data_IF_724218432925
#
_entry.id   IF_724218432925
#
_cell.length_a   1.000
_cell.length_b   1.000
_cell.length_c   1.000
_cell.angle_alpha   90.00
_cell.angle_beta   90.00
_cell.angle_gamma   90.00
#
_symmetry.space_group_name_H-M   'P 1'
#
loop_
_entity.id
_entity.type
_entity.pdbx_description
1 polymer ?
#
# COMPACT_ATOMS: atom_id res chain seq x y z
N UNK A 1 11.52 13.86 -5.92
CA UNK A 1 11.19 12.78 -5.11
C UNK A 1 11.08 11.52 -5.48
N UNK A 2 12.33 10.02 -6.07
CA UNK A 2 11.86 8.81 -6.41
C UNK A 2 10.92 8.21 -5.80
N UNK A 3 10.27 7.74 -5.86
CA UNK A 3 9.62 6.12 -5.21
C UNK A 3 10.15 4.71 -6.11
N UNK A 4 11.41 4.71 -5.22
CA UNK A 4 12.48 3.55 -6.43
C UNK A 4 11.81 1.95 -5.86
N UNK A 5 10.84 1.78 -4.63
CA UNK A 5 10.49 0.50 -4.29
C UNK A 5 9.22 0.22 -4.63
N UNK A 6 8.74 -0.95 -5.20
CA UNK A 6 7.86 -1.22 -5.49
C UNK A 6 6.89 -2.56 -4.24
N UNK A 7 6.12 -2.24 -3.80
CA UNK A 7 5.45 -3.84 -3.18
C UNK A 7 3.95 -3.77 -3.73
N UNK A 8 3.78 -5.32 -3.91
CA UNK A 8 2.44 -5.83 -4.73
C UNK A 8 1.80 -6.37 -3.67
N UNK A 9 1.04 -5.90 -2.91
CA UNK A 9 0.27 -6.82 -2.04
C UNK A 9 -1.20 -7.25 -1.93
N UNK A 10 -1.52 -7.83 -1.70
CA UNK A 10 -3.20 -8.72 -2.30
C UNK A 10 -4.02 -8.14 -1.47
N UNK A 11 -5.10 -7.30 -1.79
CA UNK A 11 -5.99 -6.80 -1.38
C UNK A 11 -7.68 -6.51 -2.30
N UNK A 12 -8.53 -7.61 -1.64
CA UNK A 12 -9.94 -7.23 -1.94
C UNK A 12 -11.07 -6.45 -2.09
N UNK A 13 -12.07 -6.69 -3.35
CA UNK A 13 -13.12 -6.11 -2.62
C UNK A 13 -12.96 -4.36 -3.33
N UNK A 14 -14.33 -4.04 -2.95
CA UNK A 14 -14.25 -2.43 -3.50
C UNK A 14 -13.79 -1.27 -3.12
N UNK A 15 -13.21 -0.33 -3.16
CA UNK A 15 -12.72 0.81 -3.16
C UNK A 15 -11.53 0.63 -1.82
N UNK A 16 -10.28 0.33 -3.09
CA UNK A 16 -8.94 0.06 -2.85
C UNK A 16 -8.41 0.98 -2.14
N UNK A 17 -8.17 1.85 -3.12
CA UNK A 17 -6.87 3.13 -2.98
C UNK A 17 -7.72 3.84 -1.68
N UNK A 18 -8.85 4.56 -1.03
CA UNK A 18 -9.31 5.15 -0.15
C UNK A 18 -8.73 4.22 0.87
N UNK A 19 -9.56 2.93 0.70
CA UNK A 19 -8.73 1.91 2.25
C UNK A 19 -7.65 1.44 2.74
N UNK A 20 -6.84 1.88 1.57
CA UNK A 20 -5.27 1.72 1.80
C UNK A 20 -4.55 2.53 2.15
N UNK A 21 -5.57 3.86 1.90
CA UNK A 21 -5.14 5.58 2.47
C UNK A 21 -5.39 5.38 3.68
N UNK A 22 -6.56 4.71 4.27
CA UNK A 22 -7.22 5.21 5.49
C UNK A 22 -6.40 4.43 6.54
N UNK A 23 -6.13 3.00 6.22
CA UNK A 23 -5.35 1.90 6.65
C UNK A 23 -3.32 2.39 6.57
N UNK A 24 -3.30 3.19 5.85
CA UNK A 24 -2.28 3.72 5.97
C UNK A 24 -1.70 5.10 7.24
N UNK A 25 -2.48 5.53 6.88
CA UNK A 25 -2.99 6.61 7.85
C UNK A 25 -2.76 6.14 9.34
N UNK A 26 -3.52 5.42 9.45
CA UNK A 26 -3.77 4.66 11.28
C UNK A 26 -2.53 3.66 11.37
N UNK A 27 -1.62 2.95 10.69
CA UNK A 27 -0.76 1.90 10.84
C UNK A 27 0.36 2.43 10.53
N UNK A 28 0.74 3.71 9.86
CA UNK A 28 2.00 4.04 9.56
C UNK A 28 1.46 5.38 9.39
N UNK A 29 1.33 6.12 10.33
CA UNK A 29 1.42 7.87 10.00
C UNK A 29 2.85 8.19 9.97
N UNK A 30 3.12 9.16 8.31
CA UNK A 30 4.34 9.78 8.07
C UNK A 30 5.38 8.82 7.08
N UNK A 31 5.13 7.29 6.71
CA UNK A 31 5.14 6.75 5.63
C UNK A 31 4.94 7.71 4.29
N UNK A 32 5.55 7.92 3.54
CA UNK A 32 5.69 8.55 2.03
C UNK A 32 5.16 7.35 1.08
N UNK A 33 3.89 7.17 1.30
CA UNK A 33 3.35 6.09 0.17
C UNK A 33 2.32 6.89 -1.11
N UNK A 34 3.49 5.98 -2.47
CA UNK A 34 2.93 6.37 -3.93
C UNK A 34 2.14 5.86 -4.39
N UNK A 35 0.75 5.93 -4.61
CA UNK A 35 -0.54 4.78 -4.96
C UNK A 35 -0.87 4.68 -6.45
N UNK A 36 -0.80 4.01 -7.10
CA UNK A 36 -1.39 4.06 -8.80
C UNK A 36 -2.39 4.69 -8.71
N UNK A 37 -2.89 5.81 -9.76
CA UNK A 37 -3.68 6.89 -9.75
C UNK A 37 -5.18 5.64 -9.81
N UNK A 38 -4.94 4.83 -10.68
CA UNK A 38 -6.25 3.67 -10.91
C UNK A 38 -5.96 2.44 -11.00
N UNK A 39 -6.91 1.31 -10.03
CA UNK A 39 -6.36 0.14 -9.70
C UNK A 39 -7.56 -0.52 -10.39
N UNK A 40 -7.57 -1.54 -11.15
CA UNK A 40 -8.82 -2.19 -11.44
C UNK A 40 -10.19 -2.84 -10.39
N UNK A 41 -10.98 -2.56 -10.72
CA UNK A 41 -11.70 -2.77 -9.55
C UNK A 41 -11.71 -4.50 -8.98
N UNK A 42 -11.71 -5.28 -10.83
CA UNK A 42 -11.48 -6.68 -10.78
C UNK A 42 -9.96 -7.10 -9.96
N UNK A 43 -8.72 -6.30 -9.53
CA UNK A 43 -7.43 -6.54 -9.37
C UNK A 43 -7.46 -7.04 -8.05
N UNK A 44 -6.67 -8.28 -7.45
CA UNK A 44 -6.94 -8.71 -5.97
C UNK A 44 -6.03 -8.57 -5.90
N UNK A 45 -5.25 -7.49 -6.36
CA UNK A 45 -3.53 -6.86 -5.81
C UNK A 45 -3.21 -5.41 -5.83
N UNK A 46 -2.53 -4.70 -5.08
CA UNK A 46 -2.50 -3.69 -5.36
C UNK A 46 -0.92 -2.69 -4.75
N UNK A 47 -0.49 -2.47 -6.25
CA UNK A 47 1.09 -2.28 -6.14
C UNK A 47 0.64 -0.75 -5.55
N UNK A 48 2.06 -0.70 -4.22
CA UNK A 48 2.01 0.66 -3.96
C UNK A 48 3.85 0.95 -4.16
N UNK A 49 3.87 2.39 -4.01
CA UNK A 49 5.33 2.74 -4.30
C UNK A 49 5.64 3.26 -3.14
N UNK A 50 7.05 3.13 -2.55
CA UNK A 50 7.62 3.51 -1.47
C UNK A 50 8.85 4.04 -1.62
N UNK A 51 9.39 4.94 -1.22
CA UNK A 51 10.76 6.22 -0.85
C UNK A 51 12.04 5.37 -0.52
N UNK A 52 11.53 4.43 0.38
CA UNK A 52 12.56 3.96 1.31
C UNK A 52 12.98 1.74 1.25
N UNK A 53 13.44 1.51 1.32
CA UNK A 53 12.96 0.01 1.93
C UNK A 53 12.85 -0.15 3.11
N UNK A 54 13.12 1.00 4.34
CA UNK A 54 12.33 0.60 5.66
C UNK A 54 11.22 1.01 5.47
N UNK A 55 10.68 1.64 4.59
CA UNK A 55 9.26 1.69 4.67
C UNK A 55 8.22 0.87 4.09
N UNK A 56 9.01 0.32 3.30
CA UNK A 56 9.03 -1.82 2.71
C UNK A 56 8.69 -2.31 3.77
N UNK A 57 9.61 -2.73 4.69
CA UNK A 57 9.88 -3.55 5.60
C UNK A 57 9.09 -3.01 6.58
N UNK A 58 8.53 -1.90 6.79
CA UNK A 58 8.03 -1.68 7.85
C UNK A 58 6.24 -2.16 7.19
N UNK A 59 6.03 -1.39 6.03
CA UNK A 59 4.30 -1.88 5.71
C UNK A 59 4.28 -3.41 5.20
N UNK A 60 5.75 -4.55 4.47
CA UNK A 60 5.35 -5.80 4.74
C UNK A 60 4.95 -6.12 6.12
N UNK A 61 5.48 -5.63 7.70
CA UNK A 61 5.71 -6.18 8.64
C UNK A 61 4.00 -5.89 9.12
N UNK A 62 3.85 -4.36 8.89
CA UNK A 62 2.26 -4.42 9.52
C UNK A 62 1.38 -4.66 8.54
N UNK A 63 1.19 -5.29 7.11
CA UNK A 63 0.24 -5.98 6.03
C UNK A 63 -0.01 -7.54 6.55
N UNK A 64 1.83 -7.95 7.33
CA UNK A 64 1.89 -9.31 7.71
C UNK A 64 0.47 -9.60 8.52
N UNK A 65 -1.13 -10.36 8.48
CA UNK A 65 -1.68 -10.48 9.37
C UNK A 65 -2.90 -9.73 8.86
N UNK A 66 -2.91 -8.62 8.39
CA UNK A 66 -3.76 -7.63 7.80
C UNK A 66 -4.22 -8.18 6.32
N UNK A 67 -5.73 -8.39 6.27
CA UNK A 67 -6.31 -8.73 5.17
C UNK A 67 -7.08 -7.35 5.13
N UNK A 68 -6.84 -6.80 3.60
CA UNK A 68 -7.50 -5.22 3.56
C UNK A 68 -8.42 -6.53 1.96
#
# INVERSE_FOLDING_TARGET
MTFRYIHTLPISGPNKLPRFRRWAAENIPGIAVSLPPQVPVKSEALTVRLKSVEDRNMLIAKLEGVSL
#
